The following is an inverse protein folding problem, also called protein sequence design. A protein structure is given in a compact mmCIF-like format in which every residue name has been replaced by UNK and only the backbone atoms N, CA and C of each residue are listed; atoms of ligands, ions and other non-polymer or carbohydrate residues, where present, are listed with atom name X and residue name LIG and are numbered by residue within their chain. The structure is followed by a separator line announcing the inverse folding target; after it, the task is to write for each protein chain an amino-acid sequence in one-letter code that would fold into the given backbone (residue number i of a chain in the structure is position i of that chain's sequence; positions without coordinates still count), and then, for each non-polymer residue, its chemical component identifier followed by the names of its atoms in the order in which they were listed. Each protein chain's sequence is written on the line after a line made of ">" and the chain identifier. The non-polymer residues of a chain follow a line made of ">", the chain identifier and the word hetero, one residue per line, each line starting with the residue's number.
data_IF_225885098505
#
_entry.id   IF_225885098505
#
_cell.length_a   1.000
_cell.length_b   1.000
_cell.length_c   1.000
_cell.angle_alpha   90.00
_cell.angle_beta   90.00
_cell.angle_gamma   90.00
#
_symmetry.space_group_name_H-M   'P 1'
#
loop_
_entity.id
_entity.type
_entity.pdbx_description
1 polymer ?
#
# COMPACT_ATOMS: atom_id res chain seq x y z
N UNK A 1 21.89 12.20 5.62
CA UNK A 1 20.99 11.45 5.73
C UNK A 1 20.54 10.85 6.70
N UNK A 2 19.38 10.81 7.92
CA UNK A 2 19.65 9.86 9.00
C UNK A 2 19.54 8.34 9.13
N UNK A 3 21.07 7.53 9.60
CA UNK A 3 20.81 6.55 9.56
C UNK A 3 20.23 6.60 10.50
N UNK A 4 19.12 5.78 10.20
CA UNK A 4 17.98 5.41 11.40
C UNK A 4 18.08 3.65 11.16
N UNK A 5 18.21 3.17 12.56
CA UNK A 5 18.68 1.83 12.99
C UNK A 5 17.22 1.04 12.60
N UNK A 6 17.48 0.17 11.38
CA UNK A 6 16.07 -0.92 10.83
C UNK A 6 15.74 -1.95 11.76
N UNK A 7 14.62 -2.02 12.35
CA UNK A 7 13.92 -3.25 12.97
C UNK A 7 13.39 -2.75 14.47
N UNK A 8 14.07 -4.04 15.71
CA UNK A 8 12.54 -3.61 16.43
C UNK A 8 11.04 -4.26 16.49
N UNK A 9 10.72 -4.55 18.00
CA UNK A 9 9.44 -4.97 17.64
C UNK A 9 8.34 -4.26 17.19
N UNK A 10 7.36 -4.91 16.58
CA UNK A 10 6.12 -4.48 15.65
C UNK A 10 5.11 -3.86 16.46
N UNK A 11 4.48 -2.66 15.98
CA UNK A 11 3.81 -1.80 16.37
C UNK A 11 2.07 -2.73 15.81
N UNK A 12 1.28 -2.17 16.45
CA UNK A 12 -0.19 -2.38 15.83
C UNK A 12 -0.56 -1.53 14.85
N UNK A 13 0.09 0.08 15.19
CA UNK A 13 -0.09 0.55 13.61
C UNK A 13 1.26 0.41 12.46
N UNK A 14 2.01 -0.17 12.72
CA UNK A 14 3.15 -0.50 12.16
C UNK A 14 2.53 -1.44 10.86
N UNK A 15 1.80 -2.70 11.53
CA UNK A 15 1.19 -3.84 11.28
C UNK A 15 -0.23 -3.06 10.42
N UNK A 16 -0.83 -2.56 10.78
CA UNK A 16 -2.30 -1.99 10.04
C UNK A 16 -1.62 -1.29 9.05
N UNK A 17 -1.00 -0.49 8.96
CA UNK A 17 -0.11 0.22 7.53
C UNK A 17 0.22 -0.87 6.39
N UNK A 18 0.93 -2.18 6.86
CA UNK A 18 1.82 -3.08 6.37
C UNK A 18 0.33 -3.67 5.39
N UNK A 19 -0.42 -3.87 6.10
CA UNK A 19 -2.02 -4.64 6.05
C UNK A 19 -2.57 -3.86 4.90
N UNK A 20 -2.66 -2.64 4.70
CA UNK A 20 -3.19 -1.42 3.35
C UNK A 20 -2.24 -1.44 2.17
N UNK A 21 -1.18 -1.36 2.87
CA UNK A 21 0.56 -1.13 1.73
C UNK A 21 -0.41 -2.28 1.06
N UNK A 22 -0.46 -3.66 1.37
CA UNK A 22 -0.16 -4.91 0.82
C UNK A 22 -1.55 -5.08 0.05
N UNK A 23 -2.64 -4.82 0.69
CA UNK A 23 -3.75 -4.42 -0.52
C UNK A 23 -3.92 -3.29 -1.76
N UNK A 24 -2.76 -2.49 -1.63
CA UNK A 24 -2.64 -1.71 -2.45
C UNK A 24 -1.47 -2.19 -3.62
N UNK A 25 -0.38 -2.65 -3.01
CA UNK A 25 0.37 -3.15 -3.87
C UNK A 25 0.86 -4.14 -4.03
N UNK A 26 0.10 -5.48 -3.35
CA UNK A 26 0.33 -6.51 -3.57
C UNK A 26 1.82 -7.53 -3.24
N UNK A 27 2.17 -8.89 -2.97
CA UNK A 27 3.01 -9.33 -2.55
C UNK A 27 4.44 -9.37 -2.52
N UNK A 28 4.54 -8.62 -4.07
CA UNK A 28 5.73 -8.75 -5.05
C UNK A 28 6.26 -7.08 -4.79
N UNK A 29 5.97 -6.22 -4.32
CA UNK A 29 6.16 -4.68 -4.46
C UNK A 29 6.77 -4.16 -3.02
N UNK A 30 7.58 -5.27 -2.38
CA UNK A 30 7.90 -4.92 -0.82
C UNK A 30 9.06 -3.81 -0.61
N UNK A 31 9.81 -3.08 -1.58
CA UNK A 31 10.32 -1.67 -1.75
C UNK A 31 9.59 -0.87 -1.10
N UNK A 32 8.37 -0.74 -1.93
CA UNK A 32 7.24 -0.14 -2.14
C UNK A 32 6.41 0.01 -0.87
N UNK A 33 6.25 -1.09 -0.52
CA UNK A 33 5.92 -1.21 0.88
C UNK A 33 6.90 -0.81 2.10
N UNK A 34 7.47 -0.89 2.59
CA UNK A 34 8.90 -0.56 3.35
C UNK A 34 8.52 0.74 3.52
N UNK A 35 8.72 1.61 2.09
CA UNK A 35 8.61 2.96 2.25
C UNK A 35 7.63 3.63 2.76
N UNK A 36 7.16 2.67 3.39
CA UNK A 36 5.76 3.67 3.79
C UNK A 36 5.85 3.52 5.48
N UNK A 37 7.12 2.53 5.97
CA UNK A 37 7.03 2.11 7.14
C UNK A 37 8.60 2.88 7.76
N UNK A 38 8.51 3.37 8.37
CA UNK A 38 9.97 4.37 8.73
C UNK A 38 11.02 3.72 9.22
N UNK A 39 10.89 2.28 10.09
CA UNK A 39 11.88 1.92 10.44
C UNK A 39 11.68 0.65 10.46
N UNK A 40 10.87 0.05 9.25
CA UNK A 40 10.95 -0.92 8.91
C UNK A 40 11.18 -1.50 6.88
N UNK A 41 12.52 -2.64 6.86
CA UNK A 41 12.92 -2.88 5.84
C UNK A 41 12.28 -3.81 5.15
N UNK A 42 12.46 -4.05 3.55
CA UNK A 42 11.67 -4.47 2.42
C UNK A 42 11.73 -6.17 3.04
N UNK A 43 12.80 -6.77 3.61
CA UNK A 43 12.93 -7.92 4.41
C UNK A 43 12.05 -8.46 5.21
N UNK A 44 12.20 -7.34 6.38
CA UNK A 44 11.68 -7.68 7.78
C UNK A 44 9.49 -7.64 7.17
N UNK A 45 9.21 -6.37 6.83
CA UNK A 45 8.10 -6.34 6.20
C UNK A 45 7.81 -7.79 5.34
N UNK A 46 8.60 -8.25 4.68
CA UNK A 46 8.19 -9.77 4.14
C UNK A 46 8.11 -10.78 4.72
N UNK A 47 9.29 -10.63 5.78
CA UNK A 47 9.06 -11.64 7.01
C UNK A 47 7.87 -11.49 7.66
N UNK A 48 7.59 -10.49 8.20
CA UNK A 48 6.30 -10.01 8.57
C UNK A 48 4.92 -10.47 8.54
N UNK A 49 4.75 -10.27 6.67
CA UNK A 49 3.53 -10.92 6.59
C UNK A 49 3.53 -12.51 6.28
N UNK A 50 5.10 -12.98 5.73
CA UNK A 50 4.48 -14.86 6.12
C UNK A 50 4.65 -15.18 7.29
N UNK A 51 5.12 -14.43 8.58
CA UNK A 51 5.05 -15.10 9.60
C UNK A 51 4.05 -14.34 10.22
N UNK A 52 3.55 -13.85 10.05
CA UNK A 52 2.13 -12.90 11.31
C UNK A 52 1.08 -12.48 10.55
N UNK A 53 1.26 -12.02 9.57
CA UNK A 53 -0.11 -11.49 9.06
C UNK A 53 -0.75 -12.14 7.89
N UNK A 54 -0.05 -12.81 7.30
CA UNK A 54 -0.69 -13.43 6.14
C UNK A 54 -2.17 -14.20 6.57
N UNK A 55 -3.35 -14.33 6.52
CA UNK A 55 -4.59 -15.10 6.70
C UNK A 55 -4.43 -16.44 6.65
N UNK A 56 -3.40 -17.09 5.89
CA UNK A 56 -3.41 -18.11 5.63
C UNK A 56 -2.76 -19.15 6.82
N UNK A 57 -2.52 -18.16 7.69
CA UNK A 57 -1.61 -18.63 8.80
C UNK A 57 -2.81 -19.40 10.18
N UNK A 58 -2.61 -19.81 10.57
CA UNK A 58 -3.27 -20.79 12.02
C UNK A 58 -2.58 -20.10 13.16
N UNK A 59 -3.78 -19.07 14.05
CA UNK A 59 -3.13 -18.28 15.29
C UNK A 59 -4.19 -19.10 16.06
N UNK A 60 -4.40 -20.22 16.11
CA UNK A 60 -6.08 -21.04 16.50
C UNK A 60 -4.90 -22.12 17.45
N UNK A 61 -5.06 -22.42 18.96
CA UNK A 61 -4.57 -23.64 19.25
C UNK A 61 -4.20 -24.62 18.49
N UNK A 62 -3.46 -25.66 18.88
CA UNK A 62 -2.52 -26.85 18.71
C UNK A 62 -3.64 -27.96 18.71
N UNK A 63 -3.82 -28.88 17.47
CA UNK A 63 -4.74 -30.14 17.66
C UNK A 63 -4.19 -31.33 17.79
N UNK A 64 -4.82 -31.92 18.59
CA UNK A 64 -3.36 -33.13 18.63
C UNK A 64 -3.04 -34.46 17.38
N UNK A 65 -3.97 -33.85 16.78
CA UNK A 65 -3.67 -34.34 14.94
C UNK A 65 -2.81 -33.89 14.71
N UNK A 66 -2.49 -32.58 14.81
CA UNK A 66 -0.92 -31.06 14.62
C UNK A 66 0.23 -31.70 15.05
N UNK A 67 -0.24 -31.86 16.65
CA UNK A 67 1.06 -32.35 17.23
C UNK A 67 1.48 -33.91 16.99
N UNK A 68 1.18 -34.38 16.95
CA UNK A 68 1.36 -35.96 16.08
C UNK A 68 1.97 -35.85 14.90
N UNK A 69 1.42 -35.22 14.53
CA UNK A 69 2.39 -35.08 12.88
C UNK A 69 3.47 -34.42 12.92
N UNK A 70 3.35 -32.84 13.73
CA UNK A 70 4.81 -32.50 14.18
C UNK A 70 5.91 -33.43 14.31
N UNK A 71 5.73 -34.02 15.71
CA UNK A 71 6.28 -35.26 16.67
C UNK A 71 6.82 -36.26 15.28
N UNK A 72 5.72 -36.75 14.74
CA UNK A 72 6.60 -37.84 13.68
C UNK A 72 7.51 -37.10 12.63
N UNK A 73 7.13 -35.75 12.17
CA UNK A 73 7.68 -35.00 11.04
C UNK A 73 9.58 -34.63 11.23
N UNK A 74 9.14 -33.92 12.37
CA UNK A 74 10.71 -33.88 13.59
C UNK A 74 11.39 -35.28 13.69
N UNK A 75 10.97 -36.00 13.94
CA UNK A 75 11.85 -37.52 14.35
C UNK A 75 12.52 -37.57 12.85
N UNK A 76 11.66 -37.71 11.38
CA UNK A 76 12.39 -37.85 9.92
C UNK A 76 12.83 -36.86 9.64
N UNK A 77 12.88 -35.81 9.61
CA UNK A 77 13.14 -34.49 8.99
C UNK A 77 13.78 -33.47 10.06
N UNK A 78 15.31 -34.21 11.00
CA UNK A 78 15.78 -33.31 11.75
C UNK A 78 16.01 -31.93 11.84
N UNK A 79 15.49 -31.18 12.30
CA UNK A 79 15.23 -29.39 12.40
C UNK A 79 14.90 -28.78 10.99
N UNK A 80 14.68 -29.65 9.86
CA UNK A 80 14.06 -28.78 8.67
C UNK A 80 12.57 -28.18 9.00
N UNK A 81 12.38 -27.32 9.58
CA UNK A 81 11.08 -26.62 10.04
C UNK A 81 10.62 -26.04 8.60
N UNK A 82 11.71 -25.37 7.52
CA UNK A 82 10.77 -24.62 6.63
C UNK A 82 10.37 -25.73 6.19
N UNK A 83 10.39 -26.93 5.98
CA UNK A 83 9.77 -28.24 4.90
C UNK A 83 8.54 -28.87 6.12
N UNK A 84 8.68 -29.07 7.41
CA UNK A 84 7.74 -29.14 7.97
C UNK A 84 6.37 -28.25 7.96
N UNK A 85 7.08 -27.53 7.70
CA UNK A 85 6.04 -26.33 8.47
C UNK A 85 4.36 -26.03 7.01
N UNK A 86 5.22 -26.66 5.85
CA UNK A 86 4.40 -26.88 4.53
C UNK A 86 2.87 -27.87 4.86
N UNK A 87 3.77 -28.72 5.21
CA UNK A 87 3.12 -30.49 5.28
C UNK A 87 2.26 -30.36 6.63
N UNK A 88 2.63 -29.47 7.87
CA UNK A 88 1.39 -29.73 9.44
C UNK A 88 0.74 -28.39 8.79
N UNK A 89 0.96 -27.49 8.02
CA UNK A 89 -0.22 -26.33 7.69
C UNK A 89 0.34 -25.14 8.75
N UNK A 90 1.45 -24.88 9.66
CA UNK A 90 1.55 -23.84 10.35
C UNK A 90 2.73 -23.08 9.73
N UNK A 91 3.47 -22.26 10.37
CA UNK A 91 4.72 -21.76 10.15
C UNK A 91 6.02 -22.20 10.87
N UNK A 92 7.16 -22.22 10.43
CA UNK A 92 8.17 -22.50 10.72
C UNK A 92 8.50 -22.44 12.30
N UNK A 93 8.43 -21.26 12.04
CA UNK A 93 8.48 -20.70 13.51
C UNK A 93 7.52 -20.93 14.95
N UNK A 94 5.90 -20.98 14.05
CA UNK A 94 5.19 -21.89 15.00
C UNK A 94 5.70 -23.43 15.44
N UNK A 95 5.78 -24.02 14.00
CA UNK A 95 6.44 -25.22 14.78
C UNK A 95 7.44 -25.88 15.33
N UNK A 96 8.69 -25.17 15.35
CA UNK A 96 9.58 -24.79 16.35
C UNK A 96 9.75 -24.94 17.81
N UNK A 97 8.57 -23.42 18.12
CA UNK A 97 8.52 -23.22 19.63
C UNK A 97 7.62 -24.05 20.42
N UNK A 98 6.20 -24.78 19.19
CA UNK A 98 5.51 -26.09 19.59
C UNK A 98 5.93 -27.15 20.09
N UNK A 99 7.10 -27.64 19.19
CA UNK A 99 8.08 -28.77 19.15
C UNK A 99 8.88 -28.52 20.35
N UNK A 100 9.46 -27.26 20.89
CA UNK A 100 9.99 -27.09 22.03
C UNK A 100 9.67 -27.47 23.24
N UNK A 101 8.08 -26.66 23.41
CA UNK A 101 7.09 -27.09 24.15
C UNK A 101 6.48 -28.30 24.92
N UNK A 102 6.75 -29.31 23.67
CA UNK A 102 6.06 -30.69 23.44
C UNK A 102 7.31 -31.15 24.42
N UNK A 103 8.92 -31.01 24.12
CA UNK A 103 9.62 -31.51 24.78
C UNK A 103 10.32 -31.37 26.11
N UNK A 104 10.44 -29.93 26.60
CA UNK A 104 10.07 -29.63 27.82
C UNK A 104 9.20 -30.19 28.83
N UNK A 105 7.68 -30.26 28.30
CA UNK A 105 6.53 -30.94 28.87
C UNK A 105 7.05 -32.44 29.75
N UNK A 106 7.55 -33.03 27.95
CA UNK A 106 7.94 -34.25 28.18
C UNK A 106 9.20 -34.62 29.29
N UNK A 107 10.45 -33.66 29.05
CA UNK A 107 11.29 -33.77 30.26
C UNK A 107 11.36 -33.70 31.59
N UNK A 108 10.47 -32.95 32.32
CA UNK A 108 10.11 -32.35 32.78
C UNK A 108 10.91 -31.73 33.49
N UNK A 109 10.51 -30.64 35.05
CA UNK A 109 11.25 -29.41 35.28
C UNK A 109 12.82 -29.97 35.89
N UNK A 110 13.77 -30.96 35.23
CA UNK A 110 15.40 -30.74 35.63
C UNK A 110 15.62 -29.59 36.42
N UNK A 111 15.47 -29.36 37.50
CA UNK A 111 15.94 -28.10 38.31
C UNK A 111 17.57 -27.40 38.06
N UNK A 112 18.12 -27.68 36.74
CA UNK A 112 19.45 -27.36 37.05
C UNK A 112 19.54 -26.34 35.34
N UNK A 113 18.47 -26.52 34.47
CA UNK A 113 18.77 -25.46 33.51
C UNK A 113 18.85 -24.39 33.73
N UNK A 114 19.62 -23.66 32.84
CA UNK A 114 19.86 -22.02 33.24
C UNK A 114 18.12 -20.90 32.57
N UNK A 115 17.67 -20.42 33.70
CA UNK A 115 16.59 -19.65 33.69
C UNK A 115 16.30 -18.67 32.86
N UNK A 116 17.24 -18.40 32.03
CA UNK A 116 16.75 -17.18 31.52
C UNK A 116 17.88 -17.55 30.22
N UNK A 117 17.57 -17.94 28.91
CA UNK A 117 17.83 -18.37 27.52
C UNK A 117 18.25 -16.93 26.87
N UNK A 118 18.15 -15.61 26.53
CA UNK A 118 18.21 -14.59 26.81
C UNK A 118 18.87 -13.63 27.79
N UNK A 119 20.16 -12.79 27.49
CA UNK A 119 20.68 -11.93 28.14
C UNK A 119 20.17 -10.68 28.42
N UNK A 120 20.14 -10.09 29.28
CA UNK A 120 19.51 -8.55 29.85
C UNK A 120 20.18 -7.56 28.74
N UNK A 121 19.14 -7.09 27.52
CA UNK A 121 19.65 -5.96 26.63
C UNK A 121 20.29 -6.56 25.27
N UNK A 122 19.76 -8.20 24.54
CA UNK A 122 19.96 -8.41 23.74
C UNK A 122 18.53 -8.22 23.02
N UNK A 123 18.98 -8.23 21.63
CA UNK A 123 18.18 -7.84 20.37
C UNK A 123 17.57 -9.30 19.98
N UNK A 124 16.09 -9.64 20.46
CA UNK A 124 15.28 -10.84 20.09
C UNK A 124 15.57 -10.94 18.31
N UNK A 125 16.34 -12.10 17.64
CA UNK A 125 16.80 -12.61 16.67
C UNK A 125 14.91 -12.72 15.57
N UNK A 126 14.45 -12.63 16.32
CA UNK A 126 12.66 -13.02 15.21
C UNK A 126 11.79 -12.36 15.83
N UNK A 127 11.33 -10.74 15.83
CA UNK A 127 10.69 -9.90 16.09
C UNK A 127 9.57 -9.96 15.28
N UNK A 128 9.80 -10.72 14.14
CA UNK A 128 8.44 -10.79 13.09
C UNK A 128 7.18 -11.53 13.69
N UNK A 129 7.79 -12.70 14.17
CA UNK A 129 7.10 -14.12 14.58
C UNK A 129 6.58 -13.35 15.81
N UNK A 130 6.37 -12.52 16.81
CA UNK A 130 5.81 -12.21 17.90
C UNK A 130 4.34 -11.07 17.66
N UNK A 131 3.62 -11.34 18.52
CA UNK A 131 2.56 -10.23 18.44
C UNK A 131 2.97 -8.94 18.30
N UNK A 132 2.56 -7.90 17.86
CA UNK A 132 2.22 -6.63 17.90
C UNK A 132 2.03 -5.91 19.18
N UNK A 133 2.91 -4.86 19.69
CA UNK A 133 2.91 -3.96 21.23
C UNK A 133 1.05 -3.26 20.11
N UNK A 134 0.71 -3.01 21.65
CA UNK A 134 -0.38 -2.21 21.00
C UNK A 134 -0.25 -0.57 21.12
N UNK A 135 -0.72 0.40 20.49
CA UNK A 135 -0.43 1.71 20.46
C UNK A 135 -0.62 2.12 21.55
N UNK A 136 0.61 2.83 21.92
CA UNK A 136 -0.28 4.03 23.52
C UNK A 136 -0.82 4.85 23.44
N UNK A 137 -1.60 5.45 23.92
CA UNK A 137 -2.62 6.60 23.53
C UNK A 137 -1.95 7.71 23.42
N UNK A 138 -0.73 8.05 23.88
CA UNK A 138 -0.25 8.87 23.37
C UNK A 138 0.49 8.56 22.24
N UNK A 139 0.24 9.29 20.93
CA UNK A 139 1.67 8.57 19.75
C UNK A 139 2.51 9.68 19.69
N UNK A 140 3.67 9.29 19.25
CA UNK A 140 4.63 9.99 18.90
C UNK A 140 4.81 10.54 17.86
N UNK A 141 5.08 12.18 17.44
CA UNK A 141 5.04 12.69 16.02
C UNK A 141 5.56 12.07 14.87
N UNK A 142 6.41 10.96 14.94
CA UNK A 142 6.64 10.19 13.97
C UNK A 142 5.72 8.87 14.15
N UNK A 143 5.26 9.12 14.50
CA UNK A 143 4.00 7.52 14.57
C UNK A 143 2.60 8.86 13.71
N UNK A 144 2.09 9.58 14.29
CA UNK A 144 1.10 10.33 13.72
C UNK A 144 1.61 10.79 12.09
N UNK A 145 3.19 11.44 11.89
CA UNK A 145 3.59 11.78 10.31
C UNK A 145 3.50 10.16 9.71
N UNK A 146 3.49 8.81 9.87
CA UNK A 146 3.85 7.97 9.34
C UNK A 146 2.61 7.43 8.70
N UNK A 147 1.51 7.58 9.95
CA UNK A 147 0.26 7.48 9.16
C UNK A 147 -0.27 8.15 8.71
N UNK A 148 -0.01 9.79 8.54
CA UNK A 148 -0.88 10.46 8.03
C UNK A 148 0.37 10.40 6.49
N UNK A 149 1.34 10.11 6.11
CA UNK A 149 1.77 10.13 5.48
C UNK A 149 1.35 8.64 4.40
N UNK A 150 1.15 7.68 5.37
CA UNK A 150 0.57 6.47 4.49
C UNK A 150 -0.62 6.60 3.96
N UNK A 151 -1.79 7.31 4.82
CA UNK A 151 -3.12 7.98 4.26
C UNK A 151 -3.06 8.12 2.57
N UNK A 152 -1.98 9.51 2.66
CA UNK A 152 -2.08 10.41 1.67
C UNK A 152 -1.51 9.87 0.53
N UNK A 153 -0.46 8.37 0.56
CA UNK A 153 0.32 7.69 -0.54
C UNK A 153 -1.03 6.80 -0.72
N UNK A 154 -1.64 6.17 0.06
CA UNK A 154 -2.28 4.78 -0.42
C UNK A 154 -3.75 6.01 -1.33
N UNK A 155 -3.58 7.21 -0.54
CA UNK A 155 -5.36 7.68 -1.49
C UNK A 155 -4.53 8.35 -2.76
N UNK A 156 -3.68 8.66 -3.12
CA UNK A 156 -3.12 8.69 -4.47
C UNK A 156 -2.76 7.52 -5.57
N UNK A 157 -3.80 7.37 -6.72
CA UNK A 157 -3.77 7.35 -7.92
C UNK A 157 -3.25 7.82 -8.97
N UNK A 158 -2.81 9.20 -9.31
CA UNK A 158 -2.34 9.83 -10.12
C UNK A 158 -0.92 10.53 -10.07
N UNK A 159 -0.07 9.96 -11.21
CA UNK A 159 0.90 9.96 -10.90
C UNK A 159 1.25 11.64 -11.53
N UNK A 160 2.54 12.28 -12.15
CA UNK A 160 3.12 13.49 -12.19
C UNK A 160 2.40 13.95 -13.32
N UNK A 161 2.39 13.87 -14.82
CA UNK A 161 1.69 14.14 -15.77
C UNK A 161 0.21 14.69 -15.37
N UNK A 162 -0.52 13.55 -14.97
CA UNK A 162 -1.89 13.81 -14.90
C UNK A 162 -2.18 15.00 -13.40
N UNK A 163 -1.20 15.01 -12.63
CA UNK A 163 -1.17 16.15 -11.80
C UNK A 163 -1.36 17.50 -12.51
N UNK A 164 0.03 17.80 -13.36
CA UNK A 164 0.17 18.80 -14.24
C UNK A 164 -1.01 18.97 -15.04
N UNK A 165 -1.28 17.86 -15.34
CA UNK A 165 -2.55 19.03 -16.81
C UNK A 165 -3.43 19.18 -15.90
N UNK A 166 -4.18 18.26 -14.76
CA UNK A 166 -4.87 19.02 -14.07
C UNK A 166 -4.91 20.40 -13.22
N UNK A 167 -3.40 20.76 -13.09
CA UNK A 167 -3.71 22.44 -12.77
C UNK A 167 -3.53 22.97 -14.07
N UNK A 168 -3.10 22.71 -15.06
CA UNK A 168 -3.20 23.42 -16.70
C UNK A 168 -4.44 23.31 -16.87
N UNK A 169 -5.52 23.02 -16.39
CA UNK A 169 -6.89 22.79 -16.58
C UNK A 169 -7.68 23.53 -16.34
N UNK A 170 -6.99 23.64 -14.47
CA UNK A 170 -7.84 24.65 -13.77
C UNK A 170 -7.29 26.11 -14.02
N UNK A 171 -5.99 26.68 -14.67
CA UNK A 171 -5.53 27.70 -14.78
C UNK A 171 -5.92 28.11 -16.10
N UNK A 172 -6.05 27.03 -17.44
CA UNK A 172 -6.93 27.69 -17.93
C UNK A 172 -8.03 27.89 -17.75
N UNK A 173 -9.00 27.64 -17.24
CA UNK A 173 -10.54 27.74 -16.91
C UNK A 173 -10.30 29.00 -16.15
N UNK A 174 -9.69 29.20 -15.59
CA UNK A 174 -9.38 30.52 -14.47
C UNK A 174 -8.80 31.61 -15.30
N UNK A 175 -7.73 32.00 -15.87
CA UNK A 175 -7.79 32.48 -16.92
C UNK A 175 -8.99 33.21 -17.85
N UNK A 176 -9.86 31.80 -18.63
CA UNK A 176 -10.57 32.11 -19.82
C UNK A 176 -11.74 32.82 -18.64
N UNK A 177 -12.35 32.41 -17.37
CA UNK A 177 -13.27 33.26 -16.68
C UNK A 177 -12.84 34.79 -16.34
N UNK A 178 -11.54 35.00 -15.85
CA UNK A 178 -10.56 36.55 -15.91
C UNK A 178 -11.03 36.72 -17.49
N UNK A 179 -10.62 36.59 -18.22
CA UNK A 179 -10.66 37.26 -20.06
C UNK A 179 -12.09 37.15 -20.16
N UNK A 180 -13.14 36.71 -19.68
CA UNK A 180 -14.68 36.97 -19.79
C UNK A 180 -14.87 38.11 -18.99
N UNK A 181 -14.57 38.57 -18.02
CA UNK A 181 -15.05 38.80 -17.53
C UNK A 181 -14.70 40.41 -17.41
N UNK A 182 -13.11 40.77 -17.94
CA UNK A 182 -12.40 41.68 -18.52
C UNK A 182 -13.16 42.10 -19.87
N UNK A 183 -13.63 41.49 -20.85
CA UNK A 183 -14.33 41.77 -21.96
C UNK A 183 -15.86 42.36 -21.29
N UNK A 184 -16.46 41.58 -20.67
CA UNK A 184 -18.03 41.76 -20.37
C UNK A 184 -17.70 43.53 -19.63
N UNK A 185 -17.07 43.66 -18.68
CA UNK A 185 -16.68 45.22 -18.09
C UNK A 185 -16.18 46.17 -19.48
N UNK A 186 -15.68 45.78 -20.39
CA UNK A 186 -15.11 46.72 -21.21
C UNK A 186 -16.36 46.82 -22.29
N UNK A 187 -16.93 45.98 -22.31
CA UNK A 187 -18.32 46.32 -23.37
C UNK A 187 -19.18 47.06 -22.71
N UNK A 188 -19.46 46.50 -21.64
CA UNK A 188 -20.26 47.41 -20.22
C UNK A 188 -20.08 48.96 -20.56
N UNK A 189 -18.62 49.72 -20.46
CA UNK A 189 -17.98 50.64 -20.28
C UNK A 189 -18.12 51.00 -22.12
N UNK A 190 -18.87 50.65 -23.53
CA UNK A 190 -18.78 50.63 -24.47
C UNK A 190 -17.59 50.83 -25.08
N UNK A 191 -16.63 50.39 -24.82
CA UNK A 191 -15.43 50.09 -25.34
C UNK A 191 -15.19 48.59 -26.22
N UNK A 192 -15.10 48.48 -27.40
CA UNK A 192 -14.91 47.58 -28.36
C UNK A 192 -13.16 47.11 -27.74
N UNK A 193 -12.77 45.76 -27.92
CA UNK A 193 -11.76 45.56 -27.35
C UNK A 193 -11.03 44.91 -28.95
N UNK A 194 -11.84 44.67 -29.65
CA UNK A 194 -11.12 44.79 -31.46
C UNK A 194 -10.62 43.44 -31.75
N UNK A 195 -10.50 42.37 -30.56
CA UNK A 195 -9.57 40.93 -30.70
C UNK A 195 -9.41 40.15 -31.73
N UNK A 196 -8.45 40.33 -32.31
CA UNK A 196 -7.45 39.81 -33.32
C UNK A 196 -7.49 38.46 -33.13
N UNK A 197 -8.59 37.62 -34.27
CA UNK A 197 -8.57 36.45 -34.22
C UNK A 197 -7.17 35.30 -34.38
N UNK A 198 -6.84 34.67 -33.37
CA UNK A 198 -5.31 34.21 -33.81
C UNK A 198 -5.82 33.24 -34.65
N UNK A 199 -4.88 33.88 -36.04
CA UNK A 199 -5.02 32.99 -36.93
C UNK A 199 -3.95 31.40 -36.33
N UNK A 200 -4.22 30.48 -36.41
CA UNK A 200 -3.92 29.46 -36.17
C UNK A 200 -4.23 28.85 -37.16
N UNK A 201 -3.55 28.45 -38.24
CA UNK A 201 -3.66 28.16 -39.38
C UNK A 201 -3.31 26.91 -39.71
N UNK A 202 -3.99 26.09 -38.78
CA UNK A 202 -4.39 24.80 -38.55
C UNK A 202 -5.26 24.17 -37.99
N UNK A 203 -6.55 24.79 -37.85
CA UNK A 203 -7.19 23.89 -37.34
C UNK A 203 -8.77 24.21 -37.36
N UNK A 204 -9.61 23.42 -37.71
CA UNK A 204 -11.11 23.71 -38.13
C UNK A 204 -11.90 24.55 -37.27
N UNK A 205 -12.27 26.12 -37.40
CA UNK A 205 -13.40 26.10 -37.03
C UNK A 205 -14.54 25.70 -36.94
N UNK A 206 -14.87 25.44 -35.81
CA UNK A 206 -15.93 25.08 -35.31
C UNK A 206 -17.39 25.56 -35.05
N UNK A 207 -17.32 27.18 -34.90
CA UNK A 207 -18.03 28.09 -34.99
C UNK A 207 -18.37 28.23 -36.22
N UNK A 208 -17.83 28.53 -37.27
CA UNK A 208 -17.99 29.18 -38.96
C UNK A 208 -18.62 28.36 -39.75
N UNK A 209 -18.10 26.34 -39.52
CA UNK A 209 -18.58 25.77 -40.55
C UNK A 209 -18.74 24.39 -39.58
N UNK A 210 -19.78 23.41 -40.28
CA UNK A 210 -19.83 22.62 -39.82
C UNK A 210 -18.75 21.49 -39.76
N UNK A 211 -17.49 20.93 -39.28
CA UNK A 211 -16.48 20.05 -39.52
C UNK A 211 -17.25 18.81 -40.01
N UNK A 212 -16.48 18.90 -41.22
CA UNK A 212 -16.65 17.18 -41.59
C UNK A 212 -17.94 17.00 -41.98
N UNK A 213 -18.47 18.00 -42.63
CA UNK A 213 -20.04 17.55 -43.35
C UNK A 213 -20.08 16.66 -44.22
N UNK A 214 -20.95 15.89 -43.81
CA UNK A 214 -21.04 14.55 -45.19
C UNK A 214 -22.75 14.83 -45.16
N UNK A 215 -23.27 15.33 -46.18
CA UNK A 215 -24.11 15.76 -46.96
C UNK A 215 -24.98 14.06 -46.95
N UNK A 216 -26.47 14.27 -46.65
CA UNK A 216 -27.11 12.94 -46.68
C UNK A 216 -27.44 12.30 -47.92
N UNK A 217 -27.18 11.55 -48.12
CA UNK A 217 -27.64 11.22 -49.71
C UNK A 217 -28.65 10.90 -50.18
N UNK A 218 -28.76 11.43 -51.56
CA UNK A 218 -30.23 11.84 -52.38
C UNK A 218 -31.07 10.62 -52.01
N UNK A 219 -32.38 10.75 -51.45
CA UNK A 219 -33.14 9.93 -51.18
C UNK A 219 -34.63 9.72 -52.54
N UNK A 220 -35.53 8.80 -52.26
CA UNK A 220 -36.49 8.84 -53.24
C UNK A 220 -37.37 10.10 -53.07
N UNK A 221 -37.40 10.65 -52.60
CA UNK A 221 -38.53 11.89 -51.93
C UNK A 221 -37.49 13.36 -51.91
N UNK A 222 -38.51 14.41 -52.94
CA UNK A 222 -37.70 16.00 -52.59
C UNK A 222 -37.97 16.52 -50.99
N UNK A 223 -36.70 17.04 -50.75
CA UNK A 223 -36.04 17.01 -49.23
C UNK A 223 -36.61 18.95 -49.72
N UNK A 224 -36.27 19.99 -50.68
CA UNK A 224 -35.80 20.83 -51.01
C UNK A 224 -36.91 22.12 -50.14
N UNK A 225 -38.22 21.41 -50.63
CA UNK A 225 -39.48 22.25 -50.62
C UNK A 225 -40.72 21.50 -49.64
N UNK A 226 -40.46 22.19 -48.45
CA UNK A 226 -42.00 21.55 -47.10
C UNK A 226 -42.30 22.71 -46.71
#
# INVERSE_FOLDING_TARGET
>A
MRNMVKGGVWKNTEDEILKASMMKYGKNQWGRISSLSVRKSSKQCKARWNEWLDPSIKKTEWTREEDEKLLHLAKILPTQWRTIAPAVGRTASQCLERYEKLLDAACGYEAGGDMRKLGPGEIDPNPESKPARPDPVEMDGDEMEMISEARARLANTRGKKAKRKAREKQIQEATRIASLQKRRELNAAGIDDGKRRNNKGKGIDYNAEIPFEKRAPAGFYDTENH
#
